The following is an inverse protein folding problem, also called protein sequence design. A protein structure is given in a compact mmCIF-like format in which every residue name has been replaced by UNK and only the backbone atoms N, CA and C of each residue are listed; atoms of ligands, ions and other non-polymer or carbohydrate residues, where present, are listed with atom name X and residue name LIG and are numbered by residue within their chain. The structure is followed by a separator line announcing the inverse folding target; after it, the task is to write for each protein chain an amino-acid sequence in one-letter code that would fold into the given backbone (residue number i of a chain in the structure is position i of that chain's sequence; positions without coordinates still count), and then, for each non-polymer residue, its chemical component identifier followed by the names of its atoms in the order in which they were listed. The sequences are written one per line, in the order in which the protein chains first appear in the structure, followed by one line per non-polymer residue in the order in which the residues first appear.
data_IF_438796547787
#
_entry.id   IF_438796547787
#
_cell.length_a   1.000
_cell.length_b   1.000
_cell.length_c   1.000
_cell.angle_alpha   90.00
_cell.angle_beta   90.00
_cell.angle_gamma   90.00
#
_symmetry.space_group_name_H-M   'P 1'
#
loop_
_entity.id
_entity.type
_entity.pdbx_description
1 polymer ?
#
# COMPACT_ATOMS: atom_id res chain seq x y z
N UNK A 1 52.17 21.85 -15.62
CA UNK A 1 51.84 20.68 -15.17
C UNK A 1 50.71 19.80 -15.38
N UNK A 2 50.90 18.67 -15.50
CA UNK A 2 49.47 17.76 -15.57
C UNK A 2 48.46 18.00 -14.46
N UNK A 3 47.21 17.69 -14.42
CA UNK A 3 46.74 17.34 -13.29
C UNK A 3 47.44 16.16 -12.63
N UNK A 4 47.21 15.16 -13.43
CA UNK A 4 48.63 13.99 -12.41
C UNK A 4 49.66 14.49 -11.46
N UNK A 5 50.32 15.09 -12.33
CA UNK A 5 51.73 15.71 -11.61
C UNK A 5 51.32 16.59 -10.19
N UNK A 6 50.30 17.31 -10.48
CA UNK A 6 49.24 18.10 -9.26
C UNK A 6 49.12 16.93 -8.00
N UNK A 7 48.29 16.43 -8.46
CA UNK A 7 47.59 15.40 -7.36
C UNK A 7 49.09 14.67 -6.83
N UNK A 8 49.60 13.64 -7.25
CA UNK A 8 50.99 13.48 -6.73
C UNK A 8 52.01 14.38 -6.15
N UNK A 9 52.11 15.28 -6.69
CA UNK A 9 52.34 16.90 -5.36
C UNK A 9 51.35 16.83 -4.62
N UNK A 10 50.35 16.51 -3.85
CA UNK A 10 49.42 16.83 -2.71
C UNK A 10 48.77 17.73 -2.83
N UNK A 11 48.46 18.59 -4.14
CA UNK A 11 47.22 20.00 -4.32
C UNK A 11 46.39 19.49 -3.81
N UNK A 12 45.51 20.20 -3.11
CA UNK A 12 44.21 20.23 -3.10
C UNK A 12 43.46 20.81 -4.40
N UNK A 13 41.62 20.66 -4.15
CA UNK A 13 41.31 20.70 -5.41
C UNK A 13 40.91 22.26 -5.68
N UNK A 14 40.94 23.05 -4.45
CA UNK A 14 40.78 24.59 -4.83
C UNK A 14 41.93 25.45 -5.42
N UNK A 15 42.76 25.86 -5.12
CA UNK A 15 43.99 25.49 -6.03
C UNK A 15 43.13 25.00 -7.49
N UNK A 16 43.32 24.24 -7.81
CA UNK A 16 43.13 23.69 -8.90
C UNK A 16 41.70 24.02 -10.00
N UNK A 17 40.75 24.32 -8.83
CA UNK A 17 39.60 25.13 -9.96
C UNK A 17 39.77 26.67 -9.96
N UNK A 18 40.66 27.04 -8.96
CA UNK A 18 41.05 28.42 -9.21
C UNK A 18 42.62 28.70 -10.65
N UNK A 19 43.33 27.81 -10.88
CA UNK A 19 43.92 27.24 -12.32
C UNK A 19 42.62 26.98 -13.25
N UNK A 20 41.53 26.96 -13.06
CA UNK A 20 40.82 26.52 -13.85
C UNK A 20 40.76 25.27 -14.91
N UNK A 21 41.14 24.31 -13.72
CA UNK A 21 40.77 22.91 -14.09
C UNK A 21 38.93 22.49 -13.48
N UNK A 22 38.75 21.84 -14.54
CA UNK A 22 37.18 21.15 -14.40
C UNK A 22 37.45 19.84 -13.47
N UNK A 23 35.98 19.75 -12.72
CA UNK A 23 36.01 18.60 -12.05
C UNK A 23 35.82 17.12 -13.43
N UNK A 24 35.99 17.48 -14.04
CA UNK A 24 36.17 16.02 -14.94
C UNK A 24 37.12 16.04 -15.11
N UNK A 25 38.23 17.02 -15.39
CA UNK A 25 39.35 16.41 -15.48
C UNK A 25 40.05 15.89 -14.55
N UNK A 26 40.02 16.72 -13.20
CA UNK A 26 40.11 16.26 -11.69
C UNK A 26 39.84 14.49 -11.32
N UNK A 27 38.54 14.40 -11.85
CA UNK A 27 38.26 13.52 -11.72
C UNK A 27 38.44 11.92 -12.98
N UNK A 28 39.11 12.52 -13.77
CA UNK A 28 39.52 11.38 -14.34
C UNK A 28 41.27 11.30 -14.40
N UNK A 29 41.56 12.29 -13.54
CA UNK A 29 43.23 11.64 -13.00
C UNK A 29 42.62 11.12 -11.47
N UNK A 30 41.09 10.60 -11.06
CA UNK A 30 41.06 9.88 -10.02
C UNK A 30 41.07 10.68 -8.67
N UNK A 31 40.61 11.97 -8.60
CA UNK A 31 40.24 12.32 -8.00
C UNK A 31 39.16 12.21 -7.18
N UNK A 32 38.35 11.67 -6.12
CA UNK A 32 37.42 10.76 -5.52
C UNK A 32 36.49 12.29 -4.66
N UNK A 33 35.31 11.51 -5.24
CA UNK A 33 33.73 12.59 -4.67
C UNK A 33 34.30 13.32 -2.97
N UNK A 34 34.35 12.77 -2.19
CA UNK A 34 34.74 13.53 -1.54
C UNK A 34 35.85 15.13 -1.52
N UNK A 35 37.10 14.66 -2.09
CA UNK A 35 38.04 15.73 -2.71
C UNK A 35 37.43 16.84 -3.18
N UNK A 36 36.93 16.56 -4.24
CA UNK A 36 36.20 17.26 -5.45
C UNK A 36 35.13 18.07 -4.68
N UNK A 37 34.46 17.86 -3.72
CA UNK A 37 33.36 18.17 -3.21
C UNK A 37 33.94 19.59 -1.93
N UNK A 38 35.20 19.72 -2.06
CA UNK A 38 35.94 20.83 -1.26
C UNK A 38 36.06 22.33 -2.18
N UNK A 39 35.77 21.88 -3.50
CA UNK A 39 35.91 22.56 -4.61
C UNK A 39 34.88 23.02 -5.18
N UNK A 40 33.79 22.01 -5.68
CA UNK A 40 33.07 22.08 -6.79
C UNK A 40 31.81 22.06 -5.73
N UNK A 41 30.82 22.61 -6.11
CA UNK A 41 29.02 22.37 -6.48
C UNK A 41 28.64 20.95 -7.42
N UNK A 42 27.61 21.00 -6.19
CA UNK A 42 26.74 19.36 -6.62
C UNK A 42 26.11 19.23 -7.61
N UNK A 43 26.09 20.71 -8.36
CA UNK A 43 25.82 20.91 -9.57
C UNK A 43 26.79 20.67 -10.57
N UNK A 44 28.04 21.10 -10.23
CA UNK A 44 29.03 21.11 -11.28
C UNK A 44 29.64 19.54 -11.22
N UNK A 45 29.33 18.98 -10.29
CA UNK A 45 29.82 17.63 -9.96
C UNK A 45 28.73 16.34 -10.99
N UNK A 46 27.44 17.05 -10.81
CA UNK A 46 26.75 15.85 -11.73
C UNK A 46 26.89 16.90 -13.60
N UNK A 47 27.03 17.44 -13.76
CA UNK A 47 28.23 18.23 -14.81
C UNK A 47 29.07 17.33 -15.24
N UNK A 48 30.12 17.41 -14.32
CA UNK A 48 31.13 16.73 -14.73
C UNK A 48 30.93 14.96 -14.07
N UNK A 49 29.99 14.49 -14.56
CA UNK A 49 29.43 12.89 -14.60
C UNK A 49 29.46 11.80 -13.89
N UNK A 50 29.37 12.78 -12.22
CA UNK A 50 29.32 12.41 -11.08
C UNK A 50 28.00 11.80 -11.01
N UNK A 51 27.71 10.50 -10.66
CA UNK A 51 25.87 9.80 -10.61
C UNK A 51 25.04 9.93 -9.15
N UNK A 52 23.82 9.87 -9.34
CA UNK A 52 23.35 10.17 -7.93
C UNK A 52 23.57 9.14 -6.93
N UNK A 53 23.92 7.62 -7.33
CA UNK A 53 24.66 6.34 -6.95
C UNK A 53 25.91 6.94 -6.11
N UNK A 54 26.65 7.72 -6.61
CA UNK A 54 27.67 7.73 -5.91
C UNK A 54 27.41 8.71 -4.77
N UNK A 55 27.13 10.04 -5.07
CA UNK A 55 26.75 10.71 -4.05
C UNK A 55 25.93 10.35 -2.50
N UNK A 56 24.73 9.36 -3.05
CA UNK A 56 24.41 8.53 -2.15
C UNK A 56 25.49 7.69 -1.54
N UNK A 57 26.38 7.04 -1.61
CA UNK A 57 27.55 6.09 -1.10
C UNK A 57 28.28 6.99 -0.40
N UNK A 58 28.67 8.46 -0.32
CA UNK A 58 28.74 9.24 -0.09
C UNK A 58 27.91 10.17 1.42
N UNK A 59 27.01 9.31 1.45
CA UNK A 59 25.91 9.70 2.64
C UNK A 59 25.28 11.36 2.18
N UNK A 60 25.18 11.98 0.98
CA UNK A 60 24.53 13.29 0.72
C UNK A 60 22.75 12.68 0.21
N UNK A 61 22.07 13.84 0.90
CA UNK A 61 20.77 13.54 1.16
C UNK A 61 20.29 13.67 -0.37
N UNK A 62 19.09 12.50 -0.86
CA UNK A 62 18.55 12.94 -2.34
C UNK A 62 17.74 14.71 -2.76
N UNK A 63 17.41 15.15 -1.15
CA UNK A 63 16.48 16.79 -1.29
C UNK A 63 18.09 17.21 -2.01
N UNK A 64 19.30 17.39 -1.11
CA UNK A 64 20.44 18.14 -1.79
C UNK A 64 20.63 17.67 -3.27
N UNK A 65 20.72 16.84 -3.58
CA UNK A 65 20.80 16.68 -4.87
C UNK A 65 19.54 16.91 -5.78
N UNK A 66 18.27 17.00 -5.77
CA UNK A 66 17.23 17.56 -6.41
C UNK A 66 17.52 19.10 -6.64
N UNK A 67 17.82 19.42 -5.01
CA UNK A 67 18.18 20.76 -5.09
C UNK A 67 19.10 21.22 -6.11
N UNK A 68 20.27 20.74 -6.68
CA UNK A 68 21.09 20.68 -7.84
C UNK A 68 20.79 20.18 -9.00
N UNK A 69 20.00 19.97 -8.79
CA UNK A 69 19.03 19.89 -10.23
C UNK A 69 18.82 18.00 -10.86
N UNK A 70 19.32 17.44 -9.72
CA UNK A 70 19.02 15.86 -9.77
C UNK A 70 17.50 16.05 -10.38
N UNK A 71 17.14 14.67 -11.01
CA UNK A 71 15.65 14.58 -11.15
C UNK A 71 15.40 12.84 -10.98
N UNK A 72 13.99 12.94 -10.94
CA UNK A 72 14.14 11.31 -11.06
C UNK A 72 14.64 10.27 -12.08
N UNK A 73 14.85 10.43 -12.80
CA UNK A 73 15.59 9.65 -14.18
C UNK A 73 17.22 9.45 -13.38
N UNK A 74 17.78 9.88 -12.73
CA UNK A 74 18.86 10.41 -12.60
C UNK A 74 19.54 9.22 -11.63
N UNK A 75 18.25 8.59 -10.92
CA UNK A 75 18.13 7.77 -9.82
C UNK A 75 17.86 6.52 -10.28
N UNK A 76 18.32 5.99 -11.36
CA UNK A 76 18.39 4.73 -11.70
C UNK A 76 18.50 3.56 -10.70
N UNK A 77 17.39 2.81 -10.95
CA UNK A 77 17.67 1.23 -9.60
C UNK A 77 18.84 0.31 -9.85
N UNK A 78 19.36 0.10 -10.86
CA UNK A 78 20.19 -0.37 -11.52
C UNK A 78 22.01 -0.03 -10.85
N UNK A 79 21.44 1.47 -10.96
CA UNK A 79 22.91 2.14 -10.78
C UNK A 79 22.96 1.96 -9.06
N UNK A 80 21.57 2.13 -8.57
CA UNK A 80 21.44 2.07 -6.99
C UNK A 80 22.11 0.34 -5.99
N UNK A 81 21.88 -0.61 -7.30
CA UNK A 81 21.93 -1.60 -6.66
C UNK A 81 22.95 -1.98 -7.05
N UNK A 82 23.87 -1.56 -8.51
CA UNK A 82 25.27 -1.90 -8.57
C UNK A 82 25.67 -1.16 -7.23
N UNK A 83 25.82 -0.17 -6.98
CA UNK A 83 26.51 0.33 -5.78
C UNK A 83 26.14 0.36 -4.37
N UNK A 84 25.50 -1.06 -3.98
CA UNK A 84 24.78 -1.50 -2.55
C UNK A 84 24.13 -0.53 -1.76
N UNK A 85 23.58 0.45 -2.70
CA UNK A 85 23.26 1.99 -1.75
C UNK A 85 21.47 2.33 -2.29
N UNK A 86 20.50 1.08 -1.88
CA UNK A 86 19.02 1.52 -2.32
C UNK A 86 18.54 1.78 -0.83
N UNK A 87 19.30 0.91 0.36
CA UNK A 87 18.47 1.25 1.30
C UNK A 87 19.31 2.43 2.11
N UNK A 88 19.84 3.18 1.44
CA UNK A 88 20.42 4.46 1.62
C UNK A 88 19.86 5.97 1.20
N UNK A 89 19.12 5.30 0.68
CA UNK A 89 18.33 6.62 -0.59
C UNK A 89 17.35 7.34 0.58
N UNK A 90 17.72 7.97 0.88
CA UNK A 90 16.99 8.95 2.42
C UNK A 90 15.90 9.40 1.46
N UNK A 91 14.81 9.15 1.96
CA UNK A 91 13.62 9.46 1.16
C UNK A 91 12.87 10.99 0.91
N UNK A 92 14.05 11.87 1.43
CA UNK A 92 13.17 13.17 1.28
C UNK A 92 13.83 13.83 0.08
N UNK A 93 13.16 14.32 -0.70
CA UNK A 93 12.93 15.01 -1.59
C UNK A 93 12.41 13.95 -3.34
N UNK A 94 12.06 12.71 -3.56
CA UNK A 94 11.37 11.92 -4.49
C UNK A 94 10.05 11.13 -3.89
N UNK A 95 8.95 11.03 -4.95
CA UNK A 95 7.96 11.02 -4.66
C UNK A 95 7.97 9.03 -4.63
N UNK A 96 6.79 8.06 -4.16
CA UNK A 96 7.65 6.91 -4.62
C UNK A 96 7.13 6.41 -6.61
N UNK A 97 6.05 7.42 -6.99
CA UNK A 97 5.86 7.27 -7.93
C UNK A 97 6.96 7.47 -9.23
N UNK A 98 7.28 8.60 -9.02
CA UNK A 98 8.90 9.01 -9.69
C UNK A 98 9.74 8.08 -9.33
N UNK A 99 10.09 7.11 -8.61
CA UNK A 99 11.25 6.13 -8.28
C UNK A 99 10.31 5.23 -8.76
N UNK A 100 9.71 4.20 -8.90
CA UNK A 100 9.03 3.07 -9.63
C UNK A 100 9.15 3.48 -10.91
N UNK A 101 9.27 5.17 -11.55
CA UNK A 101 9.54 4.96 -13.06
C UNK A 101 11.22 5.33 -13.35
N UNK A 102 11.72 5.45 -12.12
CA UNK A 102 13.16 5.04 -11.91
C UNK A 102 13.54 3.70 -11.66
N UNK A 103 12.70 2.60 -11.69
CA UNK A 103 12.82 1.31 -11.73
C UNK A 103 12.73 0.51 -10.42
N UNK A 104 12.38 0.97 -9.08
CA UNK A 104 12.71 0.54 -8.09
C UNK A 104 11.02 -0.02 -7.52
N UNK A 105 11.73 -0.75 -6.87
CA UNK A 105 10.75 -2.03 -6.86
C UNK A 105 10.07 -1.76 -5.57
N UNK A 106 8.99 -2.13 -5.08
CA UNK A 106 8.04 -1.47 -4.14
C UNK A 106 8.98 -2.09 -2.94
N UNK A 107 9.73 -3.20 -2.35
CA UNK A 107 10.39 -3.62 -1.61
C UNK A 107 11.24 -2.84 -1.17
N UNK A 108 11.87 -2.61 -2.36
CA UNK A 108 13.41 -1.05 -2.01
C UNK A 108 12.78 -0.21 -1.31
N UNK A 109 12.04 0.43 -1.85
CA UNK A 109 11.33 1.62 -1.68
C UNK A 109 10.86 1.77 0.26
N UNK A 110 10.24 0.42 0.36
CA UNK A 110 10.12 -0.06 1.66
C UNK A 110 11.29 -0.15 2.81
N UNK A 111 12.06 -0.72 2.42
CA UNK A 111 13.46 -0.42 2.99
C UNK A 111 13.84 0.48 3.24
N UNK A 112 14.09 1.79 2.27
CA UNK A 112 14.32 2.78 2.25
C UNK A 112 12.84 4.12 3.43
N UNK A 113 12.12 3.36 3.58
CA UNK A 113 11.14 3.80 4.22
C UNK A 113 10.44 4.60 4.00
N UNK A 114 9.16 4.27 2.33
CA UNK A 114 8.07 4.41 1.88
C UNK A 114 7.20 3.31 2.70
N UNK A 115 6.41 3.90 2.89
CA UNK A 115 4.82 3.44 3.95
C UNK A 115 4.45 2.77 2.85
N UNK A 116 3.58 1.90 2.84
CA UNK A 116 2.37 1.00 1.86
C UNK A 116 1.52 1.64 1.27
N UNK A 117 1.11 2.89 2.29
CA UNK A 117 -0.20 3.44 1.55
C UNK A 117 0.51 4.41 0.26
N UNK A 118 1.76 4.98 0.42
CA UNK A 118 2.27 5.70 -0.60
C UNK A 118 3.16 4.77 -1.45
N UNK A 119 3.25 3.71 -1.88
CA UNK A 119 4.29 2.63 -2.75
C UNK A 119 2.09 2.65 -3.13
N UNK A 120 0.94 1.78 -2.96
CA UNK A 120 -0.27 1.80 -3.67
C UNK A 120 -0.75 3.55 -4.09
N UNK A 121 -0.91 4.54 -3.46
CA UNK A 121 -1.09 5.42 -4.61
C UNK A 121 0.34 5.82 -5.84
N UNK A 122 1.35 5.02 -5.44
CA UNK A 122 2.38 5.14 -6.36
C UNK A 122 2.02 4.06 -7.84
N UNK A 123 1.10 3.43 -7.62
CA UNK A 123 0.76 2.52 -8.34
C UNK A 123 1.55 1.03 -8.39
N UNK A 124 2.25 0.55 -6.80
CA UNK A 124 2.57 -0.38 -6.91
C UNK A 124 1.52 -1.35 -6.52
N UNK A 125 1.25 -2.52 -6.85
CA UNK A 125 0.11 -3.43 -6.76
C UNK A 125 0.51 -4.32 -5.08
N UNK A 126 -0.52 -4.87 -4.30
CA UNK A 126 -0.70 -4.67 -3.02
C UNK A 126 0.47 -6.85 -3.09
N UNK A 127 0.73 -7.30 -4.30
CA UNK A 127 1.66 -8.23 -4.29
C UNK A 127 3.41 -8.06 -4.73
N UNK A 128 3.09 -6.55 -5.38
CA UNK A 128 4.44 -5.81 -4.89
C UNK A 128 4.80 -5.23 -3.79
N UNK A 129 4.23 -4.63 -3.14
CA UNK A 129 4.51 -4.13 -1.58
C UNK A 129 4.60 -5.13 -0.53
N UNK A 130 3.99 -6.78 -0.82
CA UNK A 130 4.13 -7.28 -0.11
C UNK A 130 4.67 -8.62 -1.07
N UNK A 131 5.50 -8.67 -1.69
CA UNK A 131 6.18 -9.73 -2.01
C UNK A 131 6.98 -11.09 -0.95
N UNK A 132 6.02 -11.71 -0.47
CA UNK A 132 6.51 -12.85 -0.34
C UNK A 132 7.58 -13.06 0.41
N UNK A 133 7.29 -12.81 2.09
CA UNK A 133 7.91 -12.94 2.87
C UNK A 133 7.87 -12.20 4.48
N UNK A 134 7.49 -11.22 4.56
CA UNK A 134 6.49 -10.79 6.02
C UNK A 134 5.17 -10.83 5.73
N UNK A 135 4.42 -12.39 6.41
CA UNK A 135 3.12 -12.95 7.06
C UNK A 135 2.38 -11.92 7.82
N UNK A 136 1.37 -11.68 7.90
CA UNK A 136 0.57 -11.29 8.67
C UNK A 136 0.84 -11.46 10.16
N UNK A 137 1.04 -12.87 10.25
CA UNK A 137 1.65 -13.66 11.40
C UNK A 137 2.66 -13.19 12.06
N UNK A 138 3.81 -13.17 11.16
CA UNK A 138 4.98 -12.77 11.97
C UNK A 138 4.82 -10.75 12.17
N UNK A 139 4.55 -10.23 11.42
CA UNK A 139 3.83 -8.79 12.22
C UNK A 139 2.79 -8.39 13.27
N UNK A 140 1.84 -9.71 13.82
CA UNK A 140 1.57 -9.94 15.44
C UNK A 140 2.29 -10.36 15.91
N UNK A 141 3.28 -10.84 15.48
CA UNK A 141 3.87 -11.48 16.73
C UNK A 141 5.08 -10.68 17.10
N UNK A 142 5.06 -9.16 16.35
CA UNK A 142 6.38 -8.22 16.49
C UNK A 142 5.19 -6.84 17.58
N UNK A 143 4.25 -7.42 17.41
CA UNK A 143 3.19 -6.31 18.30
C UNK A 143 2.59 -5.17 17.10
N UNK A 144 2.36 -5.79 15.68
CA UNK A 144 1.32 -4.65 15.19
C UNK A 144 0.19 -5.11 15.01
N UNK A 145 -0.86 -4.25 15.15
CA UNK A 145 -2.27 -4.51 15.27
C UNK A 145 -3.02 -5.25 13.61
N UNK A 146 -4.14 -5.17 14.34
CA UNK A 146 -4.51 -5.92 12.97
C UNK A 146 -5.29 -4.50 11.66
N UNK A 147 -5.27 -3.67 12.53
CA UNK A 147 -5.77 -2.02 11.79
C UNK A 147 -4.41 -1.86 10.46
N UNK A 148 -3.03 -2.05 11.37
CA UNK A 148 -1.98 -1.56 10.62
C UNK A 148 -2.01 -2.78 9.27
N UNK A 149 -1.98 -4.05 9.50
CA UNK A 149 -2.10 -5.00 8.79
C UNK A 149 -3.27 -4.74 7.84
N UNK A 150 -4.26 -4.23 7.80
CA UNK A 150 -5.41 -3.53 7.36
C UNK A 150 -4.55 -2.93 6.07
N UNK A 151 -4.55 -1.67 6.78
CA UNK A 151 -3.73 -0.35 6.60
C UNK A 151 -2.80 -0.86 5.72
N UNK A 152 -1.69 -1.68 5.81
CA UNK A 152 -0.60 -1.95 5.22
C UNK A 152 -1.40 -3.13 3.41
N UNK A 153 -2.36 -3.38 3.81
CA UNK A 153 -3.14 -4.19 2.49
C UNK A 153 -3.15 -5.06 2.61
N UNK A 154 -3.26 -6.46 3.61
CA UNK A 154 -3.42 -7.58 4.38
C UNK A 154 -4.34 -8.13 3.64
N UNK A 155 -4.89 -8.83 2.98
CA UNK A 155 -6.65 -9.86 3.06
C UNK A 155 -6.87 -9.75 4.01
N UNK A 156 -7.83 -10.07 4.08
CA UNK A 156 -9.32 -10.16 5.21
C UNK A 156 -8.57 -11.88 5.45
N UNK A 157 -8.25 -12.99 4.34
CA UNK A 157 -7.88 -13.98 4.23
C UNK A 157 -6.48 -13.94 5.45
N UNK A 158 -5.79 -13.41 4.89
CA UNK A 158 -3.94 -13.38 5.32
C UNK A 158 -4.52 -12.96 7.11
N UNK A 159 -5.27 -12.13 7.48
CA UNK A 159 -5.49 -12.04 8.62
C UNK A 159 -5.99 -13.22 9.55
N UNK A 160 -6.88 -13.65 8.72
CA UNK A 160 -7.94 -14.94 9.36
C UNK A 160 -7.06 -16.20 9.90
N UNK A 161 -6.16 -16.64 8.65
CA UNK A 161 -5.04 -17.13 8.76
C UNK A 161 -3.88 -17.22 9.50
N UNK A 162 -3.56 -15.92 9.82
CA UNK A 162 -2.18 -15.45 10.63
C UNK A 162 -2.59 -15.38 11.74
N UNK A 163 -3.87 -15.45 12.59
CA UNK A 163 -4.42 -15.68 13.85
C UNK A 163 -5.80 -15.63 13.98
N UNK A 164 -5.81 -16.84 15.13
CA UNK A 164 -7.52 -16.80 15.49
C UNK A 164 -8.22 -15.55 15.95
N UNK A 165 -7.98 -14.65 16.25
CA UNK A 165 -8.77 -13.11 16.84
C UNK A 165 -9.21 -12.83 15.50
N UNK A 166 -8.62 -13.03 14.13
CA UNK A 166 -9.31 -12.74 12.97
C UNK A 166 -10.99 -14.11 12.44
N UNK A 167 -10.58 -14.78 13.48
CA UNK A 167 -11.49 -16.41 12.70
C UNK A 167 -12.72 -15.81 12.71
N UNK A 168 -13.45 -14.05 13.46
CA UNK A 168 -14.38 -13.94 13.44
C UNK A 168 -14.84 -12.79 12.36
N UNK A 169 -15.68 -12.89 11.39
CA UNK A 169 -16.64 -11.73 10.77
C UNK A 169 -16.63 -10.79 11.70
N UNK A 170 -17.04 -10.65 12.50
CA UNK A 170 -16.97 -9.06 13.07
C UNK A 170 -15.86 -8.31 13.70
N UNK A 171 -14.67 -9.03 14.22
CA UNK A 171 -13.28 -8.74 14.27
C UNK A 171 -12.96 -7.77 12.93
N UNK A 172 -13.05 -8.62 11.43
CA UNK A 172 -12.82 -7.91 10.55
C UNK A 172 -13.49 -6.61 10.29
N UNK A 173 -14.95 -7.27 10.08
CA UNK A 173 -15.57 -5.75 9.95
C UNK A 173 -15.20 -4.68 11.09
N UNK A 174 -14.94 -4.57 11.82
CA UNK A 174 -14.47 -3.41 12.82
C UNK A 174 -13.14 -2.81 12.48
N UNK A 175 -12.19 -3.70 12.05
CA UNK A 175 -11.16 -3.29 11.00
C UNK A 175 -11.46 -2.26 9.57
N UNK A 176 -12.26 -2.55 9.23
CA UNK A 176 -13.21 -1.71 7.86
C UNK A 176 -12.68 -2.77 6.87
N UNK A 177 -12.97 -4.31 6.29
CA UNK A 177 -13.13 -5.26 5.58
C UNK A 177 -14.74 -5.20 5.29
N UNK A 178 -15.16 -5.30 3.93
CA UNK A 178 -16.02 -5.39 3.34
C UNK A 178 -16.69 -6.79 3.54
N UNK A 179 -17.93 -6.57 2.83
CA UNK A 179 -18.85 -7.85 2.95
C UNK A 179 -18.52 -8.80 2.21
N UNK A 180 -17.58 -8.14 0.47
CA UNK A 180 -17.21 -8.92 -0.11
C UNK A 180 -15.39 -9.37 -0.14
N UNK A 181 -14.61 -8.65 1.03
CA UNK A 181 -13.32 -9.26 1.27
C UNK A 181 -13.35 -10.27 2.80
N UNK A 182 -14.20 -10.06 3.49
CA UNK A 182 -14.80 -10.99 4.39
C UNK A 182 -15.10 -12.38 3.57
N UNK A 183 -16.13 -12.64 3.04
CA UNK A 183 -16.65 -13.50 2.03
C UNK A 183 -15.59 -14.18 0.82
N UNK A 184 -14.54 -13.14 0.26
CA UNK A 184 -13.96 -14.22 -0.26
C UNK A 184 -13.03 -14.76 0.64
N UNK A 185 -12.60 -14.42 1.97
CA UNK A 185 -12.02 -15.04 3.19
C UNK A 185 -12.62 -15.93 3.47
N UNK A 186 -13.30 -16.37 2.90
CA UNK A 186 -14.72 -18.02 3.19
C UNK A 186 -15.13 -17.54 4.40
N UNK A 187 -15.58 -17.01 5.01
CA UNK A 187 -16.84 -16.42 5.59
C UNK A 187 -18.03 -16.75 5.27
N UNK A 188 -18.41 -17.92 5.77
CA UNK A 188 -20.28 -17.98 5.07
C UNK A 188 -21.31 -16.54 5.63
N UNK A 189 -22.17 -16.43 4.51
CA UNK A 189 -23.29 -15.38 4.63
C UNK A 189 -23.69 -15.46 6.16
N UNK A 190 -24.35 -16.26 6.88
CA UNK A 190 -24.88 -16.22 8.15
C UNK A 190 -23.49 -15.72 8.81
N UNK A 191 -22.32 -15.60 8.92
CA UNK A 191 -21.23 -15.08 9.30
C UNK A 191 -21.27 -13.92 9.33
N UNK A 192 -21.55 -13.82 7.97
CA UNK A 192 -21.56 -11.89 7.52
C UNK A 192 -23.04 -11.00 8.42
N UNK A 193 -23.91 -12.36 8.10
CA UNK A 193 -24.85 -11.62 8.98
C UNK A 193 -24.73 -11.31 10.27
N UNK A 194 -24.39 -11.88 11.09
CA UNK A 194 -23.73 -12.17 12.72
C UNK A 194 -22.99 -11.42 12.99
N UNK A 195 -21.63 -10.82 12.06
CA UNK A 195 -20.87 -9.71 11.90
C UNK A 195 -22.17 -8.56 11.61
N UNK A 196 -22.74 -8.15 11.45
CA UNK A 196 -23.81 -7.09 11.34
C UNK A 196 -23.92 -6.29 10.24
N UNK A 197 -23.35 -7.09 9.01
CA UNK A 197 -23.35 -6.37 7.60
C UNK A 197 -24.45 -6.01 7.04
N UNK A 198 -24.61 -4.74 6.32
CA UNK A 198 -26.02 -4.46 6.42
C UNK A 198 -26.75 -4.99 4.50
N UNK A 199 -28.02 -5.23 4.70
CA UNK A 199 -28.24 -5.78 3.05
C UNK A 199 -27.70 -4.96 2.04
N UNK A 200 -27.25 -3.59 1.97
CA UNK A 200 -26.47 -3.04 0.95
C UNK A 200 -25.42 -3.51 0.79
N UNK A 201 -24.47 -3.96 1.89
CA UNK A 201 -22.98 -4.36 2.34
C UNK A 201 -23.13 -5.48 1.66
N UNK A 202 -23.93 -6.80 2.01
CA UNK A 202 -24.24 -8.00 1.28
C UNK A 202 -24.75 -8.26 0.16
N UNK A 203 -25.46 -7.76 -0.19
CA UNK A 203 -26.16 -7.24 -1.64
C UNK A 203 -24.35 -7.53 -2.66
N UNK A 204 -23.60 -5.96 -2.40
CA UNK A 204 -22.42 -5.94 -2.93
C UNK A 204 -21.50 -7.01 -2.99
N UNK A 205 -21.92 -7.55 -1.56
CA UNK A 205 -20.71 -9.07 -1.49
C UNK A 205 -21.64 -10.32 -2.90
N UNK A 206 -22.68 -9.92 -3.49
CA UNK A 206 -23.48 -10.99 -4.26
C UNK A 206 -24.17 -12.10 -3.09
N UNK A 207 -24.48 -11.38 -1.54
CA UNK A 207 -25.43 -12.63 -0.91
C UNK A 207 -26.88 -12.09 -1.19
N UNK A 208 -27.51 -13.11 -1.56
CA UNK A 208 -28.72 -13.58 -1.58
C UNK A 208 -29.52 -13.78 -0.66
N UNK A 209 -30.73 -12.84 -0.16
CA UNK A 209 -31.98 -13.25 1.14
C UNK A 209 -31.87 -15.15 0.65
N UNK A 210 -32.86 -15.13 -0.52
CA UNK A 210 -32.49 -16.78 -0.56
C UNK A 210 -31.07 -17.48 0.04
N UNK A 211 -30.02 -17.31 -0.28
CA UNK A 211 -28.87 -18.04 0.01
C UNK A 211 -28.76 -17.97 1.88
N UNK A 212 -29.37 -16.49 2.03
CA UNK A 212 -29.89 -16.85 4.01
C UNK A 212 -30.34 -17.62 4.54
N UNK A 213 -31.74 -17.44 3.76
CA UNK A 213 -32.97 -18.20 4.37
C UNK A 213 -31.95 -20.03 4.16
N UNK A 214 -31.68 -19.99 3.30
CA UNK A 214 -31.05 -21.86 3.05
C UNK A 214 -30.01 -22.13 4.11
N UNK A 215 -28.77 -21.41 4.41
CA UNK A 215 -28.43 -21.27 6.21
C UNK A 215 -28.99 -20.87 7.08
N UNK A 216 -29.95 -20.99 7.18
CA UNK A 216 -31.19 -21.24 8.20
C UNK A 216 -30.88 -19.89 9.04
N UNK A 217 -31.13 -18.46 8.29
CA UNK A 217 -31.05 -17.55 8.67
C UNK A 217 -32.49 -16.92 9.15
N UNK A 218 -32.93 -16.22 10.62
CA UNK A 218 -34.09 -15.76 11.41
C UNK A 218 -34.29 -14.81 10.27
N UNK A 219 -36.06 -14.72 10.54
CA UNK A 219 -36.37 -13.35 9.10
C UNK A 219 -35.79 -12.11 10.02
N UNK A 220 -36.21 -12.32 11.24
CA UNK A 220 -35.86 -11.08 12.72
C UNK A 220 -34.46 -10.57 12.72
N UNK A 221 -33.22 -11.58 11.96
CA UNK A 221 -32.16 -10.80 11.85
C UNK A 221 -32.11 -10.60 10.72
N UNK A 222 -32.79 -11.09 9.30
CA UNK A 222 -32.59 -10.11 8.27
C UNK A 222 -32.96 -8.91 8.50
N UNK A 223 -34.37 -8.61 9.04
CA UNK A 223 -34.87 -7.28 9.26
C UNK A 223 -34.11 -6.96 10.15
N UNK A 224 -33.09 -6.80 11.28
CA UNK A 224 -31.92 -6.14 11.65
C UNK A 224 -31.08 -5.93 11.03
N UNK A 225 -31.25 -6.38 9.86
CA UNK A 225 -29.74 -5.72 9.18
C UNK A 225 -30.32 -5.09 7.69
N UNK A 226 -31.93 -4.31 7.58
CA UNK A 226 -31.89 -3.99 6.53
C UNK A 226 -33.03 -4.37 5.32
N UNK A 227 -33.37 -5.63 5.62
CA UNK A 227 -34.07 -6.81 4.41
C UNK A 227 -35.29 -5.61 4.79
N UNK A 228 -36.04 -5.27 3.56
CA UNK A 228 -37.31 -5.43 3.00
C UNK A 228 -38.24 -6.52 3.23
N UNK A 229 -39.49 -6.09 2.90
CA UNK A 229 -40.47 -7.42 2.80
C UNK A 229 -40.35 -7.59 1.11
N UNK A 230 -40.71 -6.54 0.44
CA UNK A 230 -40.08 -7.08 -0.96
C UNK A 230 -38.56 -8.15 -0.92
N UNK A 231 -37.59 -7.36 -0.60
CA UNK A 231 -36.61 -8.35 -0.44
C UNK A 231 -36.86 -9.94 0.21
N UNK A 232 -37.00 -9.68 1.53
CA UNK A 232 -37.81 -11.24 1.74
C UNK A 232 -38.59 -12.30 0.41
N UNK A 233 -39.53 -11.42 0.50
CA UNK A 233 -40.47 -12.20 -0.27
C UNK A 233 -39.51 -13.02 -1.85
N UNK A 234 -38.72 -12.00 -2.33
CA UNK A 234 -37.53 -12.36 -3.50
C UNK A 234 -36.70 -13.41 -2.98
N UNK A 235 -36.91 -13.55 -1.53
CA UNK A 235 -35.94 -14.55 -0.79
C UNK A 235 -36.49 -16.19 -0.67
N UNK A 236 -38.01 -15.70 -1.01
CA UNK A 236 -39.16 -16.86 -0.43
C UNK A 236 -39.98 -17.13 0.37
N UNK A 237 -39.63 -16.18 1.53
CA UNK A 237 -40.37 -16.29 2.74
C UNK A 237 -42.09 -15.85 1.81
N UNK A 238 -43.02 -16.47 3.33
CA UNK A 238 -44.75 -16.24 3.08
C UNK A 238 -45.01 -14.73 3.51
N UNK A 239 -45.92 -14.55 2.79
CA UNK A 239 -46.41 -13.44 3.48
C UNK A 239 -46.84 -13.37 4.79
N UNK A 240 -47.43 -14.55 5.14
CA UNK A 240 -47.39 -14.77 7.02
C UNK A 240 -46.02 -14.74 7.77
N UNK A 241 -44.81 -15.42 7.21
CA UNK A 241 -43.91 -15.08 8.01
C UNK A 241 -43.28 -13.83 8.26
N UNK A 242 -43.35 -13.20 7.00
CA UNK A 242 -42.75 -12.04 7.20
C UNK A 242 -43.78 -10.87 7.64
N UNK A 243 -44.72 -11.24 7.72
CA UNK A 243 -46.28 -10.63 8.83
C UNK A 243 -45.71 -10.79 10.20
N UNK A 244 -45.43 -12.00 10.33
CA UNK A 244 -44.92 -12.17 12.07
C UNK A 244 -43.62 -11.76 12.73
N UNK A 245 -43.06 -11.07 11.75
CA UNK A 245 -42.09 -10.59 12.46
C UNK A 245 -41.96 -8.96 12.38
N UNK A 246 -43.51 -8.46 12.26
CA UNK A 246 -43.44 -7.06 12.12
C UNK A 246 -43.86 -5.73 11.18
N UNK A 247 -43.68 -6.97 9.87
CA UNK A 247 -43.63 -5.75 8.65
C UNK A 247 -45.31 -5.39 8.51
N UNK A 248 -45.21 -4.63 8.35
CA UNK A 248 -46.86 -4.22 8.38
C UNK A 248 -47.42 -3.86 7.32
N UNK A 249 -49.21 -3.45 6.78
CA UNK A 249 -50.21 -4.02 5.85
C UNK A 249 -49.10 -2.93 4.15
N UNK A 250 -48.61 -1.78 4.95
CA UNK A 250 -47.86 -0.96 4.12
C UNK A 250 -46.76 -1.93 3.07
N UNK A 251 -45.89 -2.71 4.23
CA UNK A 251 -44.58 -3.16 3.71
C UNK A 251 -44.92 -3.94 3.08
N UNK A 252 -45.99 -4.70 3.09
CA UNK A 252 -46.40 -5.89 2.46
C UNK A 252 -46.96 -5.84 1.37
N UNK A 253 -47.82 -4.60 1.15
CA UNK A 253 -48.45 -4.05 -0.25
C UNK A 253 -47.35 -3.17 -1.29
N UNK A 254 -46.36 -2.69 -0.70
CA UNK A 254 -45.02 -2.70 -1.35
C UNK A 254 -44.20 -3.75 -1.69
N UNK A 255 -44.29 -5.03 -1.35
CA UNK A 255 -43.71 -6.08 -1.55
C UNK A 255 -45.02 -6.98 -2.89
N UNK A 256 -46.02 -6.43 -2.99
CA UNK A 256 -46.74 -6.84 -4.07
C UNK A 256 -47.30 -7.73 -3.61
N UNK A 257 -47.66 -7.90 -1.92
CA UNK A 257 -49.06 -8.53 -1.08
C UNK A 257 -50.22 -8.13 -1.01
N UNK A 258 -50.98 -8.34 -1.60
CA UNK A 258 -52.52 -7.82 -1.77
C UNK A 258 -53.44 -8.84 -1.28
N UNK A 259 -54.62 -8.81 -0.44
CA UNK A 259 -55.89 -9.48 -0.22
C UNK A 259 -55.94 -9.79 1.08
N UNK A 260 -56.70 -11.07 1.63
CA UNK A 260 -56.97 -11.41 2.55
C UNK A 260 -56.09 -12.76 3.14
N UNK A 261 -54.58 -12.69 2.61
CA UNK A 261 -53.41 -13.44 3.55
C UNK A 261 -52.82 -12.95 5.04
N UNK A 262 -54.03 -11.63 5.13
CA UNK A 262 -53.30 -11.33 6.78
C UNK A 262 -53.91 -11.56 7.88
N UNK A 263 -54.93 -12.32 7.31
CA UNK A 263 -55.76 -12.90 8.55
C UNK A 263 -55.39 -14.26 9.14
#
# INVERSE_FOLDING_TARGET
FTVQQLKLAGMGVPPLKAAAFSAQELRAEGYTLPELNCGFTIAELKAAGVSAAEFVAARYHAQSLRDAGFTAQDFKAEDFRAAGVTEQLQVVGFTAAELRFAGFTAPELQRSGFQASKLKIAGFSTEEVHPTGISAKQLLAEGRSGKDLRDAGFSALELKEANAQFSDASTLKALGYSAAEVGSAGFSALALLKARYTYPELALAGITGKQLKEEGCQLRDLKAVGFNAKQLREAGYTAQEIYAVGFGSIDLSMAGIEGPQFR
#
